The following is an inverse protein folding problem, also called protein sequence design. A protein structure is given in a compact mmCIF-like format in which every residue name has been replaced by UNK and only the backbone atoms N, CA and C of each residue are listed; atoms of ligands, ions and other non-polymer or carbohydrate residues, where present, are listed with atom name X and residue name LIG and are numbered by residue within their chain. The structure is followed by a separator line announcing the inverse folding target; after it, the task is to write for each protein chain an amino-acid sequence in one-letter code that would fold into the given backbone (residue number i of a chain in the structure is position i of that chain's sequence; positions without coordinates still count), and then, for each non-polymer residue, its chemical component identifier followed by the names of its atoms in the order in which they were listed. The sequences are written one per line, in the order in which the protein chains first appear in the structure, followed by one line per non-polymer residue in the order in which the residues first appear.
data_IF_427973844191
#
_entry.id   IF_427973844191
#
_cell.length_a   1.000
_cell.length_b   1.000
_cell.length_c   1.000
_cell.angle_alpha   90.00
_cell.angle_beta   90.00
_cell.angle_gamma   90.00
#
_symmetry.space_group_name_H-M   'P 1'
#
loop_
_entity.id
_entity.type
_entity.pdbx_description
1 polymer ?
#
# COMPACT_ATOMS: atom_id res chain seq x y z
N UNK A 1 7.71 -5.75 20.03
CA UNK A 1 9.19 -5.11 20.53
C UNK A 1 10.05 -5.10 19.00
N UNK A 2 9.93 -4.20 18.30
CA UNK A 2 10.33 -3.54 16.86
C UNK A 2 12.14 -4.39 16.83
N UNK A 3 12.14 -5.25 16.07
CA UNK A 3 13.53 -5.75 15.64
C UNK A 3 14.60 -4.51 15.44
N UNK A 4 14.13 -3.32 14.73
CA UNK A 4 15.11 -2.35 15.05
C UNK A 4 14.60 -0.88 15.30
N UNK A 5 15.32 -0.07 15.55
CA UNK A 5 15.57 0.93 16.66
C UNK A 5 14.98 2.68 15.35
N UNK A 6 13.71 2.85 16.27
CA UNK A 6 13.41 4.31 15.11
C UNK A 6 14.49 5.27 15.44
N UNK A 7 15.12 5.92 14.59
CA UNK A 7 15.28 6.97 13.83
C UNK A 7 15.01 8.10 13.98
N UNK A 8 15.66 8.79 14.34
CA UNK A 8 14.89 10.90 14.54
C UNK A 8 16.42 11.61 13.60
N UNK A 9 16.30 12.73 13.20
CA UNK A 9 16.88 13.48 12.49
C UNK A 9 18.06 13.54 12.87
N UNK A 10 18.18 13.77 14.78
CA UNK A 10 19.34 13.60 15.98
C UNK A 10 20.49 12.22 15.59
N UNK A 11 19.76 11.27 15.43
CA UNK A 11 20.32 10.01 15.14
C UNK A 11 20.48 9.51 13.87
N UNK A 12 19.87 9.51 12.75
CA UNK A 12 20.16 9.11 11.84
C UNK A 12 21.27 9.75 10.78
N UNK A 13 21.58 9.60 9.35
CA UNK A 13 23.35 10.11 9.43
C UNK A 13 22.80 10.16 7.97
N UNK A 14 23.58 11.13 7.19
CA UNK A 14 23.54 11.40 5.92
C UNK A 14 22.33 11.85 4.97
N UNK A 15 21.69 11.03 4.16
CA UNK A 15 20.28 10.98 3.58
C UNK A 15 19.30 10.88 4.19
N UNK A 16 19.33 9.48 5.34
CA UNK A 16 18.42 9.70 5.95
C UNK A 16 18.16 10.47 6.78
N UNK A 17 19.52 11.20 7.50
CA UNK A 17 19.03 12.49 8.13
C UNK A 17 18.55 13.25 7.43
N UNK A 18 18.59 13.66 6.67
CA UNK A 18 17.95 14.97 5.60
C UNK A 18 16.58 14.88 5.17
N UNK A 19 16.12 13.38 4.97
CA UNK A 19 14.68 13.28 4.61
C UNK A 19 14.05 13.42 5.69
N UNK A 20 14.11 12.32 7.12
CA UNK A 20 13.43 12.71 8.71
C UNK A 20 13.26 14.05 8.77
N UNK A 21 14.31 14.91 8.17
CA UNK A 21 14.29 16.42 9.25
C UNK A 21 12.85 17.26 7.96
N UNK A 22 13.31 17.23 6.86
CA UNK A 22 11.97 17.24 5.94
C UNK A 22 10.83 16.84 6.11
N UNK A 23 10.77 15.92 6.83
CA UNK A 23 9.27 15.05 7.44
C UNK A 23 8.90 16.00 8.67
N UNK A 24 9.69 15.93 9.46
CA UNK A 24 9.27 16.57 11.07
C UNK A 24 9.38 17.59 10.51
N UNK A 25 9.82 18.61 9.39
CA UNK A 25 9.54 20.10 9.67
C UNK A 25 7.89 20.77 9.11
N UNK A 26 7.64 19.71 7.92
CA UNK A 26 6.06 19.48 7.38
C UNK A 26 5.01 18.87 8.27
N UNK A 27 5.47 18.25 8.96
CA UNK A 27 4.24 17.14 9.67
C UNK A 27 4.31 17.02 11.15
N UNK A 28 5.40 17.44 11.85
CA UNK A 28 5.90 17.76 13.09
C UNK A 28 6.26 16.49 13.71
N UNK A 29 5.65 15.28 13.40
CA UNK A 29 6.06 14.20 13.82
C UNK A 29 6.26 12.89 12.41
N UNK A 30 7.15 11.69 12.39
CA UNK A 30 6.88 10.69 11.71
C UNK A 30 6.71 9.89 12.25
N UNK A 31 5.69 8.92 11.75
CA UNK A 31 5.26 7.33 12.05
C UNK A 31 6.81 6.56 12.19
N UNK A 32 6.48 4.79 12.74
CA UNK A 32 7.27 4.42 13.09
C UNK A 32 7.71 3.75 12.16
N UNK A 33 6.98 3.56 10.73
CA UNK A 33 7.90 2.81 9.74
C UNK A 33 8.24 3.48 9.25
N UNK A 34 8.07 5.19 9.08
CA UNK A 34 9.16 6.09 8.44
C UNK A 34 10.41 6.12 9.32
N UNK A 35 10.49 6.18 10.56
CA UNK A 35 11.62 6.45 11.49
C UNK A 35 12.27 4.93 11.16
N UNK A 36 11.95 3.70 10.90
CA UNK A 36 12.41 2.83 11.00
C UNK A 36 12.76 2.08 9.51
N UNK A 37 12.20 3.09 8.53
CA UNK A 37 12.93 2.80 7.30
C UNK A 37 14.42 3.58 6.97
N UNK A 38 14.55 4.59 7.96
CA UNK A 38 15.94 5.17 7.51
C UNK A 38 16.94 4.42 8.57
N UNK A 39 16.92 3.79 8.64
CA UNK A 39 17.87 2.52 8.39
C UNK A 39 18.75 2.67 6.92
N UNK A 40 17.61 2.79 5.55
CA UNK A 40 18.13 2.65 4.79
C UNK A 40 17.64 3.80 4.16
N UNK A 41 18.36 4.78 3.24
CA UNK A 41 18.26 5.98 2.85
C UNK A 41 17.77 5.33 1.60
N UNK A 42 18.37 4.37 0.92
CA UNK A 42 17.26 4.19 -0.86
C UNK A 42 16.05 3.33 -0.54
N UNK A 43 15.84 2.66 0.67
CA UNK A 43 14.30 1.76 1.16
C UNK A 43 13.24 3.59 1.65
N UNK A 44 14.17 4.36 2.73
CA UNK A 44 13.23 5.26 2.81
C UNK A 44 12.50 6.74 1.55
N UNK A 45 14.26 6.74 0.61
CA UNK A 45 13.83 7.36 -0.47
C UNK A 45 13.02 6.94 -1.36
N UNK A 46 13.03 5.74 -1.39
CA UNK A 46 12.35 4.77 -2.32
C UNK A 46 11.08 5.52 -2.24
N UNK A 47 10.56 4.65 -0.97
CA UNK A 47 9.15 4.74 -0.26
C UNK A 47 8.61 6.27 -0.53
N UNK A 48 9.17 7.27 -0.06
CA UNK A 48 8.70 8.21 -0.26
C UNK A 48 8.54 8.95 -1.59
N UNK A 49 9.04 8.72 -2.12
CA UNK A 49 9.11 8.71 -3.78
C UNK A 49 8.38 8.02 -4.50
N UNK A 50 7.99 6.74 -4.45
CA UNK A 50 6.84 5.85 -5.11
C UNK A 50 5.42 6.37 -4.32
N UNK A 51 5.53 6.31 -3.03
CA UNK A 51 4.41 7.17 -2.62
C UNK A 51 3.81 8.56 -2.68
N UNK A 52 4.50 9.76 -2.72
CA UNK A 52 4.34 10.81 -3.73
C UNK A 52 3.90 10.37 -5.37
N UNK A 53 4.50 9.78 -5.96
CA UNK A 53 3.83 9.47 -7.27
C UNK A 53 2.43 8.88 -7.48
N UNK A 54 1.97 8.02 -6.48
CA UNK A 54 1.12 7.00 -6.93
C UNK A 54 -0.46 8.15 -6.00
N UNK A 55 -0.13 9.49 -5.38
CA UNK A 55 -0.90 10.19 -5.65
C UNK A 55 -1.43 11.09 -6.97
N UNK A 56 -0.76 10.36 -7.80
CA UNK A 56 -0.91 10.79 -9.33
C UNK A 56 -1.70 10.01 -9.56
N UNK A 57 -2.05 8.73 -9.27
CA UNK A 57 -2.55 7.33 -9.80
C UNK A 57 -4.26 7.71 -10.64
N UNK A 58 -4.54 7.33 -11.74
CA UNK A 58 -5.96 7.26 -12.20
C UNK A 58 -7.29 6.52 -11.84
N UNK A 59 -6.80 5.34 -11.10
CA UNK A 59 -7.38 4.54 -10.16
C UNK A 59 -8.24 5.28 -9.17
N UNK A 60 -9.32 4.93 -8.91
CA UNK A 60 -10.36 5.39 -8.20
C UNK A 60 -9.85 5.01 -6.53
N UNK A 61 -10.05 6.11 -5.33
CA UNK A 61 -9.35 5.69 -4.70
C UNK A 61 -9.85 4.78 -3.16
N UNK A 62 -10.86 4.73 -3.47
CA UNK A 62 -11.79 3.52 -3.02
C UNK A 62 -11.19 2.36 -3.37
N UNK A 63 -11.61 1.85 -4.50
CA UNK A 63 -10.87 0.66 -5.76
C UNK A 63 -9.31 -0.12 -5.31
N UNK A 64 -8.41 1.28 -5.10
CA UNK A 64 -7.19 1.30 -4.21
C UNK A 64 -6.67 0.57 -3.19
N UNK A 65 -7.60 1.45 -1.81
CA UNK A 65 -8.00 0.69 -0.50
C UNK A 65 -8.20 -0.41 -0.73
N UNK A 66 -9.55 -1.07 -1.90
CA UNK A 66 -10.02 -2.48 -1.42
C UNK A 66 -9.19 -3.57 -2.09
N UNK A 67 -8.21 -3.11 -2.89
CA UNK A 67 -7.11 -3.65 -3.66
C UNK A 67 -6.10 -3.88 -2.55
N UNK A 68 -5.75 -3.21 -1.75
CA UNK A 68 -4.73 -2.79 -0.58
C UNK A 68 -4.53 -3.98 0.53
N UNK A 69 -6.58 -3.98 0.92
CA UNK A 69 -6.99 -4.60 1.78
C UNK A 69 -7.20 -6.01 1.43
N UNK A 70 -7.00 -6.67 0.44
CA UNK A 70 -7.10 -7.58 -0.23
C UNK A 70 -5.43 -8.53 -0.39
N UNK A 71 -4.72 -7.49 -0.37
CA UNK A 71 -3.08 -7.99 -0.84
C UNK A 71 -2.89 -8.19 0.94
N UNK A 72 -2.77 -6.83 1.93
CA UNK A 72 -2.58 -7.06 3.08
C UNK A 72 -3.35 -8.26 4.02
N UNK A 73 -4.43 -8.61 3.62
CA UNK A 73 -4.97 -9.81 4.05
C UNK A 73 -4.10 -10.89 3.43
N UNK A 74 -3.66 -11.18 2.50
CA UNK A 74 -2.72 -12.39 2.34
C UNK A 74 -1.35 -12.07 2.56
N UNK A 75 -0.88 -10.97 3.01
CA UNK A 75 0.51 -10.42 3.16
C UNK A 75 0.57 -10.80 5.18
N UNK A 76 -0.36 -10.42 5.40
CA UNK A 76 -0.87 -10.48 6.85
C UNK A 76 -0.09 -9.54 7.79
N UNK A 77 0.29 -8.54 7.42
CA UNK A 77 0.40 -7.40 8.28
C UNK A 77 -0.55 -6.40 8.42
N UNK A 78 -0.70 -7.25 9.76
CA UNK A 78 -2.11 -6.15 10.43
C UNK A 78 -1.91 -4.76 10.91
N UNK A 79 -0.73 -4.71 10.82
CA UNK A 79 -0.97 -2.76 11.05
C UNK A 79 -1.20 -1.88 9.51
N UNK A 80 -1.15 -2.24 8.80
CA UNK A 80 -0.95 -2.02 7.27
C UNK A 80 -2.64 -2.36 7.20
N UNK A 81 -3.05 -3.65 7.09
CA UNK A 81 -4.20 -4.17 6.84
C UNK A 81 -5.28 -2.92 7.91
N UNK A 82 -4.89 -2.66 9.45
CA UNK A 82 -6.15 -1.87 9.65
C UNK A 82 -5.74 -0.26 9.07
N UNK A 83 -4.79 0.09 8.87
CA UNK A 83 -4.43 0.92 8.25
C UNK A 83 -4.98 1.50 7.05
N UNK A 84 -5.53 0.38 5.80
CA UNK A 84 -6.01 0.53 5.08
C UNK A 84 -7.28 0.31 5.06
N UNK A 85 -8.42 -0.19 6.00
CA UNK A 85 -9.43 -0.54 6.68
C UNK A 85 -9.91 1.05 7.08
N UNK A 86 -8.86 1.41 7.88
CA UNK A 86 -9.23 3.34 8.52
C UNK A 86 -9.30 3.69 7.34
N UNK A 87 -8.78 4.12 6.48
CA UNK A 87 -8.53 5.18 4.96
C UNK A 87 -9.86 4.48 4.18
N UNK A 88 -9.99 3.48 4.18
CA UNK A 88 -11.27 3.13 3.25
C UNK A 88 -12.31 3.26 4.06
N UNK A 89 -13.14 3.06 5.44
CA UNK A 89 -14.03 3.89 6.12
C UNK A 89 -13.52 5.15 5.99
N UNK A 90 -12.74 5.90 5.80
CA UNK A 90 -12.86 7.61 5.71
C UNK A 90 -13.51 7.78 4.25
N UNK A 91 -13.10 6.46 3.12
CA UNK A 91 -13.71 7.53 1.85
C UNK A 91 -15.40 6.83 1.81
N UNK A 92 -16.02 6.20 3.00
CA UNK A 92 -17.27 5.85 3.13
C UNK A 92 -17.54 4.33 2.23
N UNK A 93 -16.44 3.55 2.66
CA UNK A 93 -16.90 2.18 2.32
C UNK A 93 -17.62 1.52 3.43
N UNK A 94 -18.18 0.35 3.01
CA UNK A 94 -19.19 -0.18 4.25
C UNK A 94 -18.32 -1.06 4.29
N UNK A 95 -18.35 -1.46 5.81
CA UNK A 95 -17.88 -2.60 6.70
C UNK A 95 -18.10 -4.22 5.75
N UNK A 96 -19.05 -4.11 5.04
CA UNK A 96 -19.71 -5.47 4.33
C UNK A 96 -18.34 -5.53 2.95
N UNK A 97 -18.50 -4.68 2.09
CA UNK A 97 -17.40 -4.12 0.94
C UNK A 97 -16.18 -4.43 1.56
N UNK A 98 -15.53 -4.49 3.13
CA UNK A 98 -14.19 -4.27 3.47
C UNK A 98 -13.97 -5.61 3.41
N UNK A 99 -15.12 -6.48 4.22
CA UNK A 99 -15.13 -7.88 4.53
C UNK A 99 -14.83 -8.49 3.40
N UNK A 100 -15.45 -8.80 2.28
CA UNK A 100 -15.13 -9.36 0.81
C UNK A 100 -14.05 -8.76 0.28
N UNK A 101 -13.64 -7.57 0.45
CA UNK A 101 -11.98 -7.37 -0.20
C UNK A 101 -11.10 -8.18 0.52
N UNK A 102 -11.44 -8.14 2.14
CA UNK A 102 -10.64 -9.28 3.16
C UNK A 102 -10.61 -11.08 2.62
N UNK A 103 -11.43 -11.01 1.69
CA UNK A 103 -11.60 -12.67 0.82
C UNK A 103 -11.21 -12.00 -0.38
N UNK A 104 -10.95 -11.33 -0.81
CA UNK A 104 -10.39 -11.22 -2.21
C UNK A 104 -11.17 -10.78 -3.35
N UNK A 105 -12.56 -10.34 -2.92
CA UNK A 105 -13.88 -10.54 -3.83
C UNK A 105 -14.33 -8.66 -3.70
N UNK A 106 -15.42 -8.28 -4.31
CA UNK A 106 -16.32 -7.13 -4.06
C UNK A 106 -17.75 -7.38 -4.40
N UNK A 107 -18.81 -6.48 -3.86
CA UNK A 107 -20.03 -6.62 -4.15
C UNK A 107 -20.14 -6.30 -5.99
N UNK A 108 -19.27 -5.61 -6.60
CA UNK A 108 -19.75 -5.35 -8.12
C UNK A 108 -18.95 -6.05 -8.95
N UNK A 109 -19.25 -6.71 -10.00
CA UNK A 109 -18.32 -7.34 -10.92
C UNK A 109 -16.37 -6.23 -11.45
N UNK A 110 -16.57 -4.95 -11.64
CA UNK A 110 -15.69 -4.20 -11.43
C UNK A 110 -14.60 -4.20 -10.77
N UNK A 111 -14.84 -4.03 -9.84
CA UNK A 111 -14.31 -3.82 -8.25
C UNK A 111 -13.43 -5.34 -8.25
N UNK A 112 -14.27 -6.54 -7.83
CA UNK A 112 -13.83 -7.57 -7.93
C UNK A 112 -12.86 -7.91 -8.62
N UNK A 113 -13.15 -7.63 -9.98
CA UNK A 113 -11.89 -8.21 -11.19
C UNK A 113 -10.60 -7.29 -11.06
N UNK A 114 -11.10 -5.81 -10.80
CA UNK A 114 -9.44 -5.18 -10.12
C UNK A 114 -8.66 -5.76 -9.25
N UNK A 115 -9.38 -5.95 -7.94
CA UNK A 115 -9.14 -6.80 -6.90
C UNK A 115 -8.25 -8.07 -7.22
N UNK A 116 -8.97 -8.58 -7.97
CA UNK A 116 -8.25 -10.14 -8.97
C UNK A 116 -7.08 -10.16 -9.50
N UNK A 117 -6.84 -8.76 -10.62
CA UNK A 117 -5.96 -8.23 -11.01
C UNK A 117 -4.90 -8.16 -9.95
N UNK A 118 -5.01 -7.66 -8.75
CA UNK A 118 -4.27 -6.91 -7.94
C UNK A 118 -3.59 -8.20 -6.89
N UNK A 119 -4.34 -9.40 -6.84
CA UNK A 119 -4.09 -10.36 -6.31
C UNK A 119 -3.04 -10.91 -6.94
N UNK A 120 -3.40 -11.11 -8.01
CA UNK A 120 -2.68 -11.70 -9.19
C UNK A 120 -0.99 -11.42 -9.38
N UNK A 121 -1.31 -9.78 -9.56
CA UNK A 121 -0.09 -8.98 -9.19
C UNK A 121 0.82 -9.78 -8.05
N UNK A 122 0.32 -9.60 -7.26
CA UNK A 122 1.07 -9.88 -5.98
C UNK A 122 1.66 -11.11 -5.64
N UNK A 123 0.90 -12.32 -6.15
CA UNK A 123 1.03 -13.61 -6.03
C UNK A 123 2.10 -14.30 -7.51
N UNK A 124 1.44 -14.04 -8.60
CA UNK A 124 1.69 -14.90 -9.80
C UNK A 124 1.49 -14.00 -10.98
N UNK A 125 2.10 -12.57 -11.13
CA UNK A 125 1.95 -12.14 -12.56
C UNK A 125 2.35 -12.98 -13.38
N UNK A 126 2.42 -13.61 -13.91
CA UNK A 126 2.72 -15.06 -14.98
C UNK A 126 1.21 -15.67 -14.83
N UNK A 127 0.37 -15.29 -14.58
CA UNK A 127 -0.64 -15.53 -14.92
C UNK A 127 -1.56 -15.34 -15.54
N UNK A 128 -1.15 -13.60 -15.56
CA UNK A 128 -2.50 -12.75 -15.72
C UNK A 128 -2.63 -12.94 -17.11
N UNK A 129 -4.06 -12.94 -18.01
CA UNK A 129 -4.21 -13.17 -19.62
C UNK A 129 -4.67 -12.24 -20.40
N UNK A 130 -4.86 -11.96 -21.59
CA UNK A 130 -5.25 -10.83 -22.03
C UNK A 130 -6.97 -10.91 -21.82
N UNK A 131 -7.71 -12.37 -21.81
CA UNK A 131 -8.99 -12.00 -21.31
C UNK A 131 -9.76 -11.47 -20.00
N UNK A 132 -8.63 -11.60 -18.99
CA UNK A 132 -8.85 -10.57 -18.17
C UNK A 132 -8.76 -9.23 -18.12
N UNK A 133 -7.69 -8.97 -18.92
CA UNK A 133 -7.26 -7.13 -19.19
C UNK A 133 -8.33 -6.49 -20.14
N UNK A 134 -9.02 -7.59 -20.99
CA UNK A 134 -10.02 -7.49 -21.53
C UNK A 134 -11.67 -7.39 -20.64
N UNK A 135 -11.43 -8.00 -19.49
CA UNK A 135 -12.99 -7.89 -19.32
C UNK A 135 -13.11 -6.34 -18.22
N UNK A 136 -11.56 -6.30 -17.62
CA UNK A 136 -11.67 -5.00 -17.23
C UNK A 136 -11.94 -3.51 -18.09
N UNK A 137 -11.43 -4.08 -19.10
CA UNK A 137 -11.77 -2.69 -20.39
C UNK A 137 -13.06 -2.80 -20.22
N UNK A 138 -13.90 -3.90 -20.93
CA UNK A 138 -15.31 -4.40 -21.06
C UNK A 138 -15.89 -3.63 -19.75
N UNK A 139 -15.91 -3.57 -18.53
CA UNK A 139 -15.95 -2.82 -17.24
C UNK A 139 -15.79 -1.14 -17.44
N UNK A 140 -14.96 -0.75 -18.67
CA UNK A 140 -14.72 0.80 -18.33
C UNK A 140 -13.53 1.38 -17.89
N UNK A 141 -12.50 0.27 -17.43
CA UNK A 141 -11.32 0.71 -17.01
C UNK A 141 -10.42 1.31 -18.12
N UNK A 142 -9.66 2.31 -18.04
CA UNK A 142 -8.56 2.45 -18.97
C UNK A 142 -7.30 1.40 -18.93
N UNK A 143 -6.09 1.64 -19.84
CA UNK A 143 -4.96 1.24 -19.15
C UNK A 143 -4.23 1.60 -18.27
N UNK A 144 -4.20 2.80 -18.04
CA UNK A 144 -3.70 3.63 -16.99
C UNK A 144 -4.25 3.43 -15.53
N UNK A 145 -5.46 2.90 -15.64
CA UNK A 145 -6.25 2.37 -14.42
C UNK A 145 -6.09 1.34 -13.96
N UNK A 146 -5.93 0.16 -15.01
CA UNK A 146 -5.56 -1.43 -15.13
C UNK A 146 -4.01 -1.05 -14.78
N UNK A 147 -2.64 -0.69 -15.12
CA UNK A 147 -1.61 -0.50 -14.66
C UNK A 147 -1.16 0.66 -13.61
N UNK A 148 -2.09 1.47 -12.99
CA UNK A 148 -2.12 1.78 -11.19
C UNK A 148 -2.10 0.52 -10.61
N UNK A 149 -2.53 -0.33 -10.78
CA UNK A 149 -2.59 -1.35 -9.99
C UNK A 149 -1.00 -1.96 -9.90
N UNK A 150 -0.74 -1.93 -10.63
CA UNK A 150 1.42 -2.65 -9.72
C UNK A 150 1.75 -1.34 -9.19
N UNK A 151 1.62 -0.21 -9.00
CA UNK A 151 1.90 0.40 -8.44
C UNK A 151 1.72 0.58 -7.00
N UNK A 152 0.44 0.32 -6.94
CA UNK A 152 -0.68 0.25 -5.76
C UNK A 152 -0.38 -1.30 -4.68
N UNK A 153 0.28 -2.16 -5.20
CA UNK A 153 0.32 -3.62 -5.08
C UNK A 153 1.89 -3.56 -4.70
N UNK A 154 2.98 -2.70 -5.59
CA UNK A 154 4.53 -2.76 -4.88
C UNK A 154 4.52 -1.76 -3.84
N UNK A 155 3.54 -0.83 -3.94
CA UNK A 155 3.64 -0.25 -2.25
C UNK A 155 3.45 -1.05 -1.08
N UNK A 156 2.12 -1.74 -0.71
CA UNK A 156 1.62 -2.77 -0.60
C UNK A 156 2.64 -3.63 0.02
N UNK A 157 3.30 -3.71 -1.11
CA UNK A 157 4.20 -5.59 -0.55
C UNK A 157 5.71 -4.15 0.06
N UNK A 158 6.17 -3.51 -0.21
CA UNK A 158 7.14 -2.98 0.59
C UNK A 158 6.75 -2.46 1.63
N UNK A 159 5.47 -1.25 1.86
CA UNK A 159 5.55 -1.24 3.34
C UNK A 159 4.97 -2.50 4.66
N UNK A 160 4.55 -3.41 3.89
CA UNK A 160 3.64 -4.75 4.34
C UNK A 160 5.18 -5.92 5.27
N UNK A 161 6.08 -5.86 4.38
CA UNK A 161 7.37 -6.65 3.88
C UNK A 161 8.50 -6.06 5.46
N UNK A 162 8.50 -4.55 4.87
CA UNK A 162 9.36 -4.27 5.63
C UNK A 162 8.73 -3.98 7.46
N UNK A 163 7.44 -3.66 7.40
CA UNK A 163 7.02 -3.76 8.70
C UNK A 163 6.94 -5.13 9.43
N UNK A 164 6.79 -6.41 8.84
CA UNK A 164 7.05 -7.45 8.79
C UNK A 164 8.42 -7.96 9.14
N UNK A 165 9.45 -7.22 8.56
CA UNK A 165 10.40 -7.58 8.61
C UNK A 165 11.49 -7.21 9.67
N UNK A 166 10.58 -5.68 10.21
CA UNK A 166 10.89 -4.48 11.03
C UNK A 166 10.54 -5.26 12.32
N UNK A 167 9.44 -6.18 12.52
CA UNK A 167 8.71 -6.75 13.83
C UNK A 167 7.55 -5.68 13.79
N UNK A 168 7.29 -4.22 13.18
CA UNK A 168 6.21 -3.48 13.62
C UNK A 168 4.75 -3.83 13.92
N UNK A 169 3.80 -3.92 15.06
CA UNK A 169 2.89 -4.19 15.60
C UNK A 169 1.82 -2.91 15.84
N UNK A 170 0.91 -3.02 15.18
CA UNK A 170 -0.34 -1.98 15.50
C UNK A 170 -0.22 -1.11 17.31
N UNK A 171 0.11 -0.42 17.42
CA UNK A 171 -0.06 0.37 18.32
C UNK A 171 1.55 0.57 19.21
N UNK A 172 2.57 0.07 18.67
CA UNK A 172 3.50 0.46 18.78
C UNK A 172 4.07 2.18 19.18
#
# INVERSE_FOLDING_TARGET
MPRFSRLTPETAVGASRDLLGDLVERHGEVGDMVSTMAHSPAVLGGYLQLSKAMRRAKLDRKVSELVSIAVQSQQGCGMCLASHISAARSLGVSDDEIALAQQGTAMTGPVAAMIALGLQVYREPASITDEQIDELRGYGYCDREISDVVGVVSLNILTGAFNLVAGLTPGD
#
